data_IF_836129313073
#
_entry.id   IF_836129313073
#
_cell.length_a   1.000
_cell.length_b   1.000
_cell.length_c   1.000
_cell.angle_alpha   90.00
_cell.angle_beta   90.00
_cell.angle_gamma   90.00
#
_symmetry.space_group_name_H-M   'P 1'
#
loop_
_entity.id
_entity.type
_entity.pdbx_description
1 polymer ?
#
# COMPACT_ATOMS: atom_id res chain seq x y z
N UNK A 1 -34.20 43.77 23.40
CA UNK A 1 -32.98 42.97 23.57
C UNK A 1 -33.12 41.33 23.88
N UNK A 2 -33.14 40.62 22.41
CA UNK A 2 -33.47 39.59 22.80
C UNK A 2 -31.95 39.00 22.42
N UNK A 3 -32.32 38.07 23.43
CA UNK A 3 -31.16 37.00 23.38
C UNK A 3 -31.02 35.94 22.45
N UNK A 4 -29.95 36.21 21.37
CA UNK A 4 -29.89 35.36 20.44
C UNK A 4 -29.04 33.97 20.93
N UNK A 5 -29.86 32.87 21.01
CA UNK A 5 -29.57 31.75 21.62
C UNK A 5 -28.44 31.14 20.47
N UNK A 6 -26.80 31.14 20.94
CA UNK A 6 -26.26 30.31 20.02
C UNK A 6 -26.59 29.25 18.98
N UNK A 7 -27.01 29.22 17.91
CA UNK A 7 -27.40 27.93 16.76
C UNK A 7 -26.03 26.89 17.02
N UNK A 8 -25.99 25.77 17.20
CA UNK A 8 -25.36 24.94 17.13
C UNK A 8 -25.62 23.87 15.82
N UNK A 9 -25.11 23.82 14.83
CA UNK A 9 -25.01 22.67 13.72
C UNK A 9 -25.76 21.01 14.43
N UNK A 10 -26.59 21.07 13.90
CA UNK A 10 -26.93 19.49 14.06
C UNK A 10 -25.71 18.24 14.14
N UNK A 11 -26.24 17.54 15.39
CA UNK A 11 -25.24 16.43 15.30
C UNK A 11 -25.40 15.48 13.92
N UNK A 12 -24.80 14.40 13.82
CA UNK A 12 -25.14 13.61 13.13
C UNK A 12 -26.33 12.41 13.78
N UNK A 13 -25.88 12.52 15.08
CA UNK A 13 -27.16 12.01 15.93
C UNK A 13 -28.45 12.14 15.73
N UNK A 14 -28.96 14.07 15.83
CA UNK A 14 -29.73 14.33 15.60
C UNK A 14 -30.71 14.11 14.31
N UNK A 15 -29.49 14.72 13.32
CA UNK A 15 -30.33 14.30 12.04
C UNK A 15 -30.85 12.90 11.66
N UNK A 16 -30.38 11.97 12.17
CA UNK A 16 -30.52 10.56 12.25
C UNK A 16 -31.85 10.46 12.87
N UNK A 17 -31.88 10.75 14.31
CA UNK A 17 -33.03 10.70 14.88
C UNK A 17 -34.17 11.45 14.84
N UNK A 18 -33.74 12.27 13.89
CA UNK A 18 -34.82 13.42 13.15
C UNK A 18 -35.70 12.52 12.26
N UNK A 19 -34.71 12.29 10.89
CA UNK A 19 -35.08 11.14 10.14
C UNK A 19 -36.32 10.07 10.57
N UNK A 20 -35.03 9.14 11.54
CA UNK A 20 -36.28 7.95 12.08
C UNK A 20 -37.28 8.22 12.83
N UNK A 21 -37.77 9.34 13.20
CA UNK A 21 -38.70 10.05 14.04
C UNK A 21 -40.06 10.08 12.82
N UNK A 22 -39.51 10.83 11.40
CA UNK A 22 -39.99 11.14 10.88
C UNK A 22 -40.73 10.24 9.82
N UNK A 23 -40.75 8.91 9.78
CA UNK A 23 -41.07 7.87 9.79
C UNK A 23 -41.58 7.78 7.79
N UNK A 24 -40.99 8.86 7.17
CA UNK A 24 -41.19 8.87 5.47
C UNK A 24 -39.80 9.57 5.51
N UNK A 25 -39.32 9.31 3.86
CA UNK A 25 -38.30 10.26 3.44
C UNK A 25 -38.92 11.76 3.18
N UNK A 26 -37.53 12.42 3.62
CA UNK A 26 -37.55 13.70 3.74
C UNK A 26 -35.94 14.47 2.84
N UNK A 27 -36.77 15.63 2.04
CA UNK A 27 -35.95 16.08 1.45
C UNK A 27 -35.09 17.49 2.44
N UNK A 28 -34.04 17.60 2.20
CA UNK A 28 -33.41 18.86 2.68
C UNK A 28 -33.87 19.86 3.70
N UNK A 29 -34.98 20.88 2.95
CA UNK A 29 -35.59 21.85 3.05
C UNK A 29 -36.27 21.56 4.33
N UNK A 30 -37.22 19.93 4.11
CA UNK A 30 -38.04 19.72 5.45
C UNK A 30 -37.17 19.39 6.57
N UNK A 31 -36.16 18.61 6.48
CA UNK A 31 -34.99 18.28 7.57
C UNK A 31 -34.73 19.31 8.08
N UNK A 32 -34.38 20.38 7.28
CA UNK A 32 -34.00 21.52 7.77
C UNK A 32 -35.06 22.58 8.35
N UNK A 33 -36.34 22.22 8.20
CA UNK A 33 -37.28 23.15 8.59
C UNK A 33 -37.36 22.51 10.37
N UNK A 34 -37.67 20.99 9.89
CA UNK A 34 -37.93 20.21 11.30
C UNK A 34 -36.96 20.38 12.28
N UNK A 35 -35.66 20.17 11.86
CA UNK A 35 -34.31 20.54 12.64
C UNK A 35 -34.05 22.34 12.89
N UNK A 36 -35.26 22.98 13.28
CA UNK A 36 -34.74 24.47 13.20
C UNK A 36 -34.14 25.05 12.74
N UNK A 37 -33.21 24.80 11.92
CA UNK A 37 -32.17 25.21 11.27
C UNK A 37 -32.17 26.86 10.74
N UNK A 38 -31.55 27.86 11.41
CA UNK A 38 -31.86 28.76 10.56
C UNK A 38 -31.49 29.25 9.63
N UNK A 39 -32.38 30.29 8.36
CA UNK A 39 -31.62 30.30 6.93
C UNK A 39 -30.55 30.46 6.59
N UNK A 40 -29.40 31.18 7.93
CA UNK A 40 -28.42 31.76 7.19
C UNK A 40 -27.22 30.29 7.28
N UNK A 41 -27.68 29.23 7.92
CA UNK A 41 -26.80 27.79 8.45
C UNK A 41 -27.22 26.48 7.59
N UNK A 42 -28.20 26.93 6.55
CA UNK A 42 -28.71 25.73 5.59
C UNK A 42 -27.71 25.17 4.89
N UNK A 43 -26.47 25.79 4.04
CA UNK A 43 -25.59 25.63 3.86
C UNK A 43 -24.38 24.61 4.96
N UNK A 44 -24.64 24.88 5.88
CA UNK A 44 -23.95 24.10 7.04
C UNK A 44 -24.11 22.68 7.07
N UNK A 45 -25.68 22.62 7.52
CA UNK A 45 -26.42 21.47 7.17
C UNK A 45 -25.98 20.64 5.80
N UNK A 46 -26.38 21.17 4.69
CA UNK A 46 -26.14 20.22 3.49
C UNK A 46 -24.66 20.19 3.01
N UNK A 47 -23.60 20.92 3.87
CA UNK A 47 -22.08 20.17 4.00
C UNK A 47 -22.46 18.86 4.97
N UNK A 48 -22.52 18.79 5.70
CA UNK A 48 -22.93 17.63 6.95
C UNK A 48 -23.81 16.47 5.56
N UNK A 49 -24.69 16.64 5.23
CA UNK A 49 -25.39 15.73 5.04
C UNK A 49 -24.85 15.27 3.48
N UNK A 50 -24.17 15.61 2.87
CA UNK A 50 -22.95 15.09 1.67
C UNK A 50 -21.87 14.61 2.24
N UNK A 51 -21.32 14.67 3.46
CA UNK A 51 -20.66 13.93 4.15
C UNK A 51 -21.22 12.78 4.87
N UNK A 52 -22.45 12.76 5.09
CA UNK A 52 -23.02 11.71 5.51
C UNK A 52 -23.74 10.19 4.50
N UNK A 53 -23.84 11.28 3.07
CA UNK A 53 -24.12 10.51 1.98
C UNK A 53 -22.87 9.43 1.48
N UNK A 54 -21.76 10.32 1.63
CA UNK A 54 -20.14 9.56 1.27
C UNK A 54 -19.55 8.93 2.25
N UNK A 55 -20.42 8.75 3.66
CA UNK A 55 -20.07 8.01 4.21
C UNK A 55 -21.15 6.68 4.38
N UNK A 56 -22.23 6.65 3.71
CA UNK A 56 -23.47 5.89 3.23
C UNK A 56 -24.43 5.69 4.06
N UNK A 57 -24.65 6.89 5.08
CA UNK A 57 -25.80 6.87 6.35
C UNK A 57 -26.84 7.13 5.92
N UNK A 58 -26.74 7.84 4.56
CA UNK A 58 -27.91 8.96 3.75
C UNK A 58 -27.76 8.20 2.40
N UNK A 59 -28.61 7.68 1.96
CA UNK A 59 -29.33 7.74 0.52
C UNK A 59 -29.89 8.18 0.09
N UNK A 60 -29.52 9.10 -1.07
CA UNK A 60 -30.53 10.00 -2.03
C UNK A 60 -31.49 9.46 -3.05
N UNK A 61 -33.09 9.97 -3.56
CA UNK A 61 -33.62 9.17 -4.30
C UNK A 61 -33.47 10.05 -5.27
N UNK A 62 -33.85 9.50 -6.22
CA UNK A 62 -33.41 10.38 -8.10
C UNK A 62 -34.67 11.53 -7.82
N UNK A 63 -35.51 12.16 -6.71
CA UNK A 63 -36.54 13.03 -6.60
C UNK A 63 -35.99 14.24 -5.43
N UNK A 64 -34.32 13.92 -4.99
CA UNK A 64 -33.85 14.68 -4.02
C UNK A 64 -33.87 14.13 -2.48
N UNK A 65 -35.12 13.05 -2.24
CA UNK A 65 -35.10 12.76 -0.68
C UNK A 65 -34.54 11.76 -0.06
N UNK A 66 -34.15 12.33 1.09
CA UNK A 66 -33.14 11.83 2.06
C UNK A 66 -33.54 10.71 2.15
N UNK A 67 -33.13 9.45 2.78
CA UNK A 67 -33.61 8.21 3.05
C UNK A 67 -32.30 7.28 4.16
N UNK A 68 -32.76 7.34 5.27
CA UNK A 68 -32.17 6.57 6.14
C UNK A 68 -31.44 5.10 5.30
N UNK A 69 -30.18 4.81 5.63
CA UNK A 69 -29.66 3.66 5.40
C UNK A 69 -30.29 2.62 6.31
N UNK A 70 -30.22 2.68 7.47
CA UNK A 70 -31.03 2.06 9.06
C UNK A 70 -32.20 1.77 8.68
N UNK A 71 -33.33 2.03 7.76
CA UNK A 71 -34.61 1.92 7.44
C UNK A 71 -34.62 0.58 6.01
N UNK A 72 -33.48 0.42 5.96
CA UNK A 72 -33.50 -0.36 4.52
C UNK A 72 -32.72 -1.54 4.79
N UNK A 73 -32.61 -1.72 6.02
CA UNK A 73 -31.09 -3.19 6.41
C UNK A 73 -30.61 -3.77 5.44
N UNK A 74 -29.16 -2.40 4.65
CA UNK A 74 -28.76 -2.46 3.88
C UNK A 74 -27.07 -2.55 4.29
N UNK A 75 -26.61 -3.84 4.08
CA UNK A 75 -25.30 -4.11 4.71
C UNK A 75 -24.46 -3.45 3.17
N UNK A 76 -23.58 -2.74 3.91
CA UNK A 76 -22.27 -2.46 2.74
C UNK A 76 -20.63 -3.32 2.84
N UNK A 77 -20.30 -3.65 1.75
CA UNK A 77 -19.59 -4.32 1.67
C UNK A 77 -18.50 -4.80 0.23
N UNK A 78 -17.31 -5.64 0.01
CA UNK A 78 -16.75 -6.12 -1.09
C UNK A 78 -17.24 -7.11 -1.92
N UNK A 79 -17.76 -7.23 -2.72
CA UNK A 79 -17.80 -8.45 -3.44
C UNK A 79 -16.55 -10.01 -3.73
N UNK A 80 -16.85 -10.73 -2.89
CA UNK A 80 -15.97 -11.70 -3.30
C UNK A 80 -16.81 -13.03 -4.45
N UNK A 81 -16.52 -12.67 -5.72
CA UNK A 81 -16.89 -13.94 -6.58
C UNK A 81 -16.17 -15.23 -6.53
N UNK A 82 -17.31 -16.51 -7.02
CA UNK A 82 -16.53 -17.81 -7.15
C UNK A 82 -16.69 -18.11 -8.17
N UNK A 83 -15.67 -19.33 -8.49
CA UNK A 83 -16.01 -19.59 -9.85
C UNK A 83 -17.11 -20.77 -10.14
N UNK A 84 -17.86 -20.77 -9.27
CA UNK A 84 -19.33 -21.40 -9.76
C UNK A 84 -20.23 -20.66 -10.18
N UNK A 85 -19.88 -19.07 -10.03
CA UNK A 85 -20.94 -17.81 -10.19
C UNK A 85 -21.73 -17.23 -9.41
N UNK A 86 -21.83 -18.05 -8.18
CA UNK A 86 -22.14 -17.30 -6.63
C UNK A 86 -21.01 -16.59 -6.29
N UNK A 87 -21.58 -16.00 -5.35
CA UNK A 87 -20.26 -14.81 -4.73
C UNK A 87 -21.04 -14.56 -3.15
N UNK A 88 -20.21 -13.80 -2.48
CA UNK A 88 -20.43 -13.63 -0.96
C UNK A 88 -20.08 -11.86 -1.00
N UNK A 89 -20.88 -11.28 0.33
CA UNK A 89 -20.44 -9.69 0.47
C UNK A 89 -19.49 -10.19 1.75
N UNK A 90 -18.50 -9.42 1.59
CA UNK A 90 -17.52 -9.42 2.70
C UNK A 90 -17.90 -7.86 3.88
N UNK A 91 -18.92 -7.76 4.54
CA UNK A 91 -19.26 -6.27 5.25
C UNK A 91 -18.40 -5.82 5.57
N UNK A 92 -18.38 -4.25 5.39
CA UNK A 92 -17.65 -3.46 5.92
C UNK A 92 -17.32 -3.39 7.47
N UNK A 93 -18.63 -3.70 7.91
CA UNK A 93 -18.59 -3.87 10.10
C UNK A 93 -17.94 -4.84 10.38
N UNK A 94 -17.49 -5.62 9.45
CA UNK A 94 -17.45 -7.04 10.16
C UNK A 94 -18.64 -7.55 10.12
N UNK A 95 -18.08 -8.83 10.68
CA UNK A 95 -19.51 -9.95 10.50
C UNK A 95 -19.52 -11.40 9.75
N UNK A 96 -20.61 -12.31 9.77
CA UNK A 96 -20.53 -13.09 8.84
C UNK A 96 -20.74 -12.30 7.58
N UNK A 97 -20.57 -13.15 6.16
CA UNK A 97 -20.51 -13.21 5.50
C UNK A 97 -21.88 -13.23 4.89
N UNK A 98 -22.07 -12.74 3.83
CA UNK A 98 -23.45 -12.65 2.87
C UNK A 98 -23.39 -13.39 1.74
N UNK A 99 -24.42 -14.48 1.54
CA UNK A 99 -24.25 -15.00 0.66
C UNK A 99 -24.96 -14.47 -0.94
N UNK A 100 -24.39 -14.03 -2.03
CA UNK A 100 -25.08 -13.44 -3.40
C UNK A 100 -25.16 -14.44 -4.34
N UNK A 101 -26.39 -15.12 -4.67
CA UNK A 101 -26.94 -15.91 -5.78
C UNK A 101 -26.07 -15.71 -7.23
N UNK A 102 -26.27 -16.55 -7.99
CA UNK A 102 -25.95 -16.18 -9.59
C UNK A 102 -26.15 -15.33 -10.19
N UNK A 103 -28.17 -14.43 -9.57
CA UNK A 103 -28.63 -13.68 -10.33
C UNK A 103 -28.30 -12.62 -9.64
N UNK A 104 -27.62 -12.38 -8.71
CA UNK A 104 -27.29 -11.64 -8.18
C UNK A 104 -26.17 -11.33 -8.43
N UNK A 105 -24.86 -11.93 -8.32
CA UNK A 105 -23.58 -11.69 -8.94
C UNK A 105 -24.06 -11.53 -10.59
N UNK A 106 -25.08 -11.51 -11.39
CA UNK A 106 -25.06 -11.00 -12.57
C UNK A 106 -25.14 -9.17 -12.68
N UNK A 107 -25.05 -8.40 -11.25
CA UNK A 107 -25.29 -7.51 -11.66
C UNK A 107 -23.95 -6.69 -11.04
N UNK A 108 -22.92 -7.37 -10.45
CA UNK A 108 -21.82 -7.09 -10.04
C UNK A 108 -20.51 -7.80 -9.85
N UNK A 109 -19.44 -7.76 -10.31
CA UNK A 109 -18.26 -8.30 -10.64
C UNK A 109 -17.28 -8.63 -8.99
N UNK A 110 -16.68 -9.58 -9.20
CA UNK A 110 -15.33 -9.45 -8.08
C UNK A 110 -14.79 -8.14 -8.10
N UNK A 111 -14.16 -7.99 -6.80
CA UNK A 111 -13.88 -6.97 -6.22
C UNK A 111 -14.74 -5.37 -5.50
N UNK A 112 -16.13 -5.39 -7.24
CA UNK A 112 -17.30 -4.19 -6.35
C UNK A 112 -17.36 -4.25 -5.11
N UNK A 113 -17.48 -2.72 -4.46
CA UNK A 113 -18.26 -2.71 -3.63
C UNK A 113 -19.86 -2.29 -3.45
N UNK A 114 -20.79 -2.63 -2.85
CA UNK A 114 -21.87 -3.17 -3.10
C UNK A 114 -22.60 -2.41 -1.98
N UNK A 115 -24.15 -2.25 -1.68
CA UNK A 115 -25.03 -2.45 -0.91
C UNK A 115 -26.06 -3.54 -0.97
N UNK A 116 -26.26 -4.30 -0.17
CA UNK A 116 -27.00 -5.51 0.09
C UNK A 116 -28.30 -5.49 1.16
N UNK A 117 -29.36 -6.15 0.25
CA UNK A 117 -30.54 -6.12 1.62
C UNK A 117 -30.36 -7.21 1.75
N UNK A 118 -30.32 -7.75 3.19
CA UNK A 118 -30.63 -9.37 3.51
C UNK A 118 -31.82 -10.16 3.23
N UNK A 119 -32.43 -10.74 2.58
CA UNK A 119 -33.26 -11.22 2.28
C UNK A 119 -33.91 -12.59 3.14
N UNK A 120 -32.73 -13.55 3.58
CA UNK A 120 -33.07 -14.15 4.63
C UNK A 120 -31.72 -14.69 4.75
N UNK A 121 -31.98 -16.37 4.73
CA UNK A 121 -30.79 -17.38 4.87
C UNK A 121 -30.88 -18.89 4.03
N UNK A 122 -29.68 -19.04 3.69
CA UNK A 122 -29.53 -20.20 2.22
C UNK A 122 -29.91 -21.34 3.17
N UNK A 123 -29.85 -22.79 2.66
CA UNK A 123 -30.07 -23.90 2.64
C UNK A 123 -28.63 -24.54 4.13
N UNK A 124 -27.97 -23.40 4.26
CA UNK A 124 -26.69 -24.27 5.19
C UNK A 124 -26.82 -22.97 6.14
N UNK A 125 -27.99 -22.10 6.27
CA UNK A 125 -28.00 -21.33 7.47
C UNK A 125 -27.43 -19.78 7.74
N UNK A 126 -26.81 -19.90 6.14
CA UNK A 126 -25.98 -18.31 5.72
C UNK A 126 -26.73 -17.37 5.59
N UNK A 127 -26.41 -16.31 6.13
CA UNK A 127 -27.50 -14.89 5.48
C UNK A 127 -27.14 -14.65 4.18
N UNK A 128 -28.28 -14.70 3.62
CA UNK A 128 -28.68 -14.91 1.69
C UNK A 128 -29.15 -13.02 1.59
N UNK A 129 -28.01 -12.66 0.55
CA UNK A 129 -28.43 -11.35 0.28
C UNK A 129 -28.76 -10.56 -1.30
N UNK A 130 -29.46 -9.55 -1.42
CA UNK A 130 -30.11 -9.23 -2.45
C UNK A 130 -28.98 -7.90 -3.06
N UNK A 131 -28.08 -7.51 -4.00
CA UNK A 131 -27.60 -6.93 -4.47
C UNK A 131 -28.49 -5.86 -4.82
N UNK A 132 -28.61 -4.27 -3.99
CA UNK A 132 -29.68 -2.92 -4.33
C UNK A 132 -29.38 -1.97 -5.33
N UNK A 133 -27.28 -1.89 -5.02
CA UNK A 133 -27.03 -1.15 -5.71
C UNK A 133 -25.62 -1.25 -5.44
N UNK A 134 -24.38 -0.65 -7.16
CA UNK A 134 -23.54 -0.90 -6.88
C UNK A 134 -22.66 0.17 -6.73
N UNK A 135 -21.68 0.70 -5.48
CA UNK A 135 -21.39 1.78 -5.14
C UNK A 135 -19.93 1.94 -5.90
N UNK A 136 -19.29 1.38 -5.80
CA UNK A 136 -18.13 1.34 -6.56
C UNK A 136 -17.61 -0.04 -7.28
N UNK A 137 -17.04 0.41 -8.97
CA UNK A 137 -16.35 -0.82 -9.26
C UNK A 137 -14.69 -0.61 -9.07
N UNK A 138 -14.68 -1.55 -8.93
CA UNK A 138 -13.19 -2.26 -8.93
C UNK A 138 -12.47 -2.45 -9.84
N UNK A 139 -13.48 -3.07 -11.27
CA UNK A 139 -12.48 -3.16 -12.85
C UNK A 139 -12.78 -2.23 -13.58
N UNK A 140 -12.03 -1.30 -13.92
CA UNK A 140 -11.73 -0.62 -15.33
C UNK A 140 -11.62 -1.43 -16.37
N UNK A 141 -10.13 -2.01 -16.20
CA UNK A 141 -9.28 -2.73 -17.10
C UNK A 141 -9.30 -4.15 -16.54
N UNK A 142 -9.96 -5.25 -17.37
CA UNK A 142 -9.58 -6.19 -17.00
C UNK A 142 -8.32 -7.33 -18.05
N UNK A 143 -8.02 -8.45 -18.06
CA UNK A 143 -7.07 -9.22 -18.88
C UNK A 143 -7.80 -10.34 -18.72
N UNK A 144 -8.28 -10.80 -20.41
CA UNK A 144 -8.39 -11.86 -20.77
C UNK A 144 -8.02 -12.56 -22.29
N UNK A 145 -8.61 -13.63 -22.23
CA UNK A 145 -8.72 -13.88 -23.59
C UNK A 145 -9.78 -13.47 -24.71
N UNK A 146 -9.67 -13.20 -25.22
CA UNK A 146 -10.21 -13.04 -26.57
C UNK A 146 -10.80 -14.19 -27.65
N UNK A 147 -11.95 -14.29 -27.17
CA UNK A 147 -12.69 -15.47 -28.66
C UNK A 147 -13.56 -14.63 -29.71
N UNK A 148 -13.22 -15.27 -30.80
CA UNK A 148 -14.33 -14.75 -31.93
C UNK A 148 -15.01 -16.08 -32.30
N UNK A 149 -16.55 -15.65 -31.76
CA UNK A 149 -17.00 -17.39 -32.26
C UNK A 149 -18.33 -16.41 -32.78
N UNK A 150 -18.82 -16.85 -34.46
CA UNK A 150 -19.88 -16.59 -35.14
C UNK A 150 -20.49 -15.74 -35.16
N UNK A 151 -19.23 -14.80 -35.22
CA UNK A 151 -19.51 -13.23 -35.75
C UNK A 151 -19.79 -12.16 -34.53
N UNK A 152 -19.16 -13.04 -33.07
CA UNK A 152 -20.04 -12.32 -31.69
C UNK A 152 -18.02 -12.34 -30.88
N UNK A 153 -17.56 -11.20 -31.05
CA UNK A 153 -16.36 -11.21 -30.20
C UNK A 153 -16.09 -10.91 -28.60
N UNK A 154 -15.90 -11.67 -27.82
CA UNK A 154 -16.12 -11.78 -26.47
C UNK A 154 -14.01 -11.63 -25.66
N UNK A 155 -14.21 -11.30 -24.47
CA UNK A 155 -13.24 -11.22 -23.60
C UNK A 155 -13.50 -11.94 -22.26
N UNK A 156 -13.00 -13.03 -22.25
CA UNK A 156 -13.62 -14.13 -20.91
C UNK A 156 -11.91 -13.48 -20.14
N UNK A 157 -12.45 -13.21 -18.95
CA UNK A 157 -11.23 -12.57 -17.64
C UNK A 157 -10.80 -13.98 -16.99
N UNK A 158 -9.45 -14.09 -17.11
CA UNK A 158 -8.73 -14.87 -16.74
C UNK A 158 -8.36 -14.89 -15.28
N UNK A 159 -9.53 -14.03 -14.70
CA UNK A 159 -9.98 -14.53 -13.29
C UNK A 159 -11.35 -15.04 -13.35
N UNK A 160 -11.06 -16.16 -12.54
CA UNK A 160 -12.44 -17.11 -13.04
C UNK A 160 -13.48 -16.87 -11.80
N UNK A 161 -13.19 -16.06 -11.11
CA UNK A 161 -13.85 -15.05 -10.20
C UNK A 161 -15.03 -14.19 -10.88
N UNK A 162 -14.58 -13.67 -12.12
CA UNK A 162 -15.16 -12.95 -12.80
C UNK A 162 -15.82 -14.03 -13.64
N UNK A 163 -17.66 -14.18 -13.62
CA UNK A 163 -18.07 -14.58 -15.11
C UNK A 163 -18.52 -13.83 -15.77
N UNK A 164 -18.40 -12.84 -15.98
CA UNK A 164 -19.11 -11.96 -16.78
C UNK A 164 -17.85 -12.39 -17.97
N UNK A 165 -18.58 -12.70 -19.44
CA UNK A 165 -17.85 -12.55 -20.57
C UNK A 165 -17.93 -10.83 -21.05
N UNK A 166 -17.16 -10.44 -21.44
CA UNK A 166 -17.03 -8.95 -22.43
C UNK A 166 -17.27 -8.86 -22.99
N UNK A 167 -18.81 -8.59 -24.14
CA UNK A 167 -18.89 -7.83 -25.33
C UNK A 167 -18.14 -7.31 -25.93
N UNK A 168 -17.14 -7.48 -26.87
CA UNK A 168 -16.95 -6.24 -27.80
C UNK A 168 -17.11 -6.23 -29.25
N UNK A 169 -17.71 -5.08 -29.61
CA UNK A 169 -18.13 -4.48 -30.34
C UNK A 169 -17.11 -4.52 -31.47
N UNK A 170 -17.64 -5.00 -32.89
CA UNK A 170 -16.93 -5.18 -34.34
C UNK A 170 -15.53 -4.32 -34.28
N UNK A 171 -15.88 -2.76 -34.11
CA UNK A 171 -15.15 -1.76 -34.51
C UNK A 171 -14.22 -1.57 -33.27
N UNK A 172 -13.98 -2.08 -32.16
CA UNK A 172 -13.88 -2.09 -30.35
C UNK A 172 -12.56 -3.30 -29.99
N UNK A 173 -12.62 -3.85 -31.38
CA UNK A 173 -11.52 -5.30 -31.05
C UNK A 173 -10.57 -5.01 -31.38
N UNK A 174 -9.50 -3.69 -31.80
CA UNK A 174 -7.94 -3.43 -31.69
C UNK A 174 -7.68 -4.65 -32.73
N UNK A 175 -8.02 -4.90 -33.64
CA UNK A 175 -7.57 -6.51 -34.41
C UNK A 175 -7.12 -7.55 -33.71
N UNK A 176 -7.06 -7.73 -32.31
CA UNK A 176 -7.27 -9.09 -32.00
C UNK A 176 -7.57 -10.37 -32.32
N UNK A 177 -6.75 -11.13 -32.46
CA UNK A 177 -6.77 -12.43 -33.12
C UNK A 177 -7.55 -13.47 -31.95
N UNK A 178 -8.21 -14.18 -32.46
CA UNK A 178 -9.12 -15.60 -31.64
C UNK A 178 -7.59 -16.34 -31.04
N UNK A 179 -8.16 -16.02 -29.59
CA UNK A 179 -6.94 -16.89 -28.84
C UNK A 179 -6.28 -16.23 -27.97
N UNK A 180 -6.20 -14.89 -28.47
CA UNK A 180 -5.17 -13.62 -28.09
C UNK A 180 -5.53 -13.17 -26.74
N UNK A 181 -4.13 -13.16 -25.76
CA UNK A 181 -4.59 -13.07 -24.46
C UNK A 181 -4.85 -10.84 -24.89
N UNK A 182 -5.51 -10.35 -23.95
CA UNK A 182 -5.66 -9.10 -24.41
C UNK A 182 -6.36 -8.01 -23.25
N UNK A 183 -6.20 -7.08 -23.19
CA UNK A 183 -6.48 -5.84 -22.05
C UNK A 183 -7.90 -5.57 -22.63
N UNK A 184 -8.81 -5.77 -22.04
CA UNK A 184 -10.07 -4.95 -21.90
C UNK A 184 -10.50 -4.03 -21.48
N UNK A 185 -11.43 -2.57 -21.55
CA UNK A 185 -11.77 -2.02 -21.04
C UNK A 185 -13.13 -2.06 -20.88
N UNK A 186 -13.47 -2.02 -19.82
CA UNK A 186 -14.94 -1.83 -19.46
C UNK A 186 -15.27 -0.81 -19.69
N UNK A 187 -16.54 -0.58 -21.04
CA UNK A 187 -16.94 0.53 -21.02
C UNK A 187 -18.73 0.90 -20.88
N UNK A 188 -19.41 -0.22 -20.77
CA UNK A 188 -20.54 -0.50 -20.26
C UNK A 188 -20.68 -1.56 -18.71
N UNK A 189 -21.19 -1.05 -17.71
CA UNK A 189 -20.77 -2.37 -16.63
C UNK A 189 -22.11 -3.65 -16.82
N UNK A 190 -22.15 -4.51 -16.02
CA UNK A 190 -23.25 -5.66 -16.52
C UNK A 190 -24.25 -4.58 -15.76
N UNK A 191 -25.72 -4.71 -16.20
CA UNK A 191 -26.66 -4.19 -15.58
C UNK A 191 -27.61 -5.04 -15.78
N UNK A 192 -28.95 -5.27 -15.37
CA UNK A 192 -30.11 -5.68 -15.31
C UNK A 192 -29.95 -7.42 -16.45
N UNK A 193 -28.94 -7.85 -16.14
CA UNK A 193 -29.15 -9.48 -16.54
C UNK A 193 -28.06 -9.35 -18.05
N UNK A 194 -28.03 -8.25 -18.91
CA UNK A 194 -26.89 -7.74 -19.54
C UNK A 194 -25.40 -8.04 -19.25
N UNK A 195 -24.38 -8.75 -20.22
CA UNK A 195 -23.42 -9.31 -20.10
C UNK A 195 -22.50 -7.10 -20.38
N UNK A 196 -21.04 -7.51 -19.28
CA UNK A 196 -20.46 -5.92 -19.78
C UNK A 196 -20.20 -5.90 -21.25
N UNK A 197 -20.29 -4.61 -21.44
CA UNK A 197 -19.59 -4.20 -22.81
C UNK A 197 -18.26 -3.36 -22.30
N UNK A 198 -17.23 -4.10 -23.52
CA UNK A 198 -16.13 -3.32 -23.28
C UNK A 198 -15.30 -3.37 -25.01
N UNK A 199 -14.14 -2.58 -24.86
CA UNK A 199 -13.33 -2.38 -25.92
C UNK A 199 -12.14 -3.02 -25.68
N UNK A 200 -11.16 -3.67 -26.70
CA UNK A 200 -9.58 -3.85 -26.49
C UNK A 200 -8.87 -2.67 -26.48
N UNK A 201 -7.97 -3.00 -25.39
CA UNK A 201 -7.05 -1.50 -25.19
C UNK A 201 -5.84 -1.76 -25.94
N UNK A 202 -5.03 -3.41 -25.56
CA UNK A 202 -4.24 -3.77 -25.51
C UNK A 202 -4.15 -5.28 -25.88
N UNK A 203 -3.50 -5.42 -26.88
CA UNK A 203 -3.25 -6.82 -27.27
C UNK A 203 -1.86 -7.10 -27.12
N UNK A 204 -1.77 -8.21 -25.93
CA UNK A 204 -0.56 -8.74 -25.36
C UNK A 204 0.43 -9.47 -25.90
N UNK A 205 -0.54 -10.83 -26.75
CA UNK A 205 0.19 -11.56 -27.22
C UNK A 205 -0.48 -13.03 -27.52
N UNK A 206 0.17 -14.35 -27.80
CA UNK A 206 -0.56 -15.49 -27.70
C UNK A 206 -0.45 -16.30 -25.81
N UNK A 207 -1.42 -16.87 -25.75
CA UNK A 207 -1.19 -17.24 -24.12
C UNK A 207 -0.23 -18.61 -24.04
N UNK A 208 0.63 -18.93 -25.44
CA UNK A 208 2.13 -19.82 -24.81
C UNK A 208 3.11 -18.65 -25.30
N UNK A 209 3.03 -17.26 -25.64
CA UNK A 209 4.17 -16.76 -25.81
C UNK A 209 5.39 -16.54 -24.22
N UNK A 210 6.32 -16.66 -24.26
CA UNK A 210 7.65 -16.69 -23.45
C UNK A 210 6.92 -15.85 -22.16
N UNK A 211 6.59 -15.74 -21.16
CA UNK A 211 6.49 -14.45 -20.13
C UNK A 211 4.67 -13.97 -20.24
N UNK A 212 4.41 -14.37 -20.83
CA UNK A 212 2.55 -14.25 -21.01
C UNK A 212 2.06 -14.16 -19.58
N UNK A 213 2.44 -15.31 -18.75
CA UNK A 213 2.14 -15.59 -17.25
C UNK A 213 2.31 -14.89 -16.81
N UNK A 214 3.68 -13.93 -16.56
CA UNK A 214 4.33 -12.44 -15.90
C UNK A 214 3.01 -11.34 -15.94
N UNK A 215 2.85 -11.10 -17.34
CA UNK A 215 1.87 -9.96 -18.34
C UNK A 215 0.66 -10.16 -17.59
N UNK A 216 -0.07 -11.40 -18.09
CA UNK A 216 -1.38 -12.13 -17.34
C UNK A 216 -1.42 -11.29 -15.64
N UNK A 217 -0.34 -11.89 -14.37
CA UNK A 217 -0.13 -11.43 -12.81
C UNK A 217 -0.03 -10.41 -13.06
N UNK A 218 0.87 -9.36 -13.37
CA UNK A 218 1.00 -7.99 -13.59
C UNK A 218 -0.12 -7.21 -13.51
N UNK A 219 -0.75 -7.52 -14.78
CA UNK A 219 -2.40 -6.72 -14.51
C UNK A 219 -3.47 -7.22 -13.80
N UNK A 220 -3.75 -8.63 -13.67
CA UNK A 220 -4.64 -9.12 -12.93
C UNK A 220 -5.05 -8.61 -11.28
N UNK A 221 -2.83 -8.27 -11.04
CA UNK A 221 -3.25 -7.81 -9.21
C UNK A 221 -2.88 -6.50 -9.43
N UNK A 222 -3.04 -5.80 -10.71
CA UNK A 222 -2.94 -4.16 -10.65
C UNK A 222 -1.49 -4.29 -9.94
N UNK A 223 -0.13 -4.57 -10.18
CA UNK A 223 0.83 -4.73 -9.58
C UNK A 223 1.89 -3.45 -11.05
N UNK A 224 2.08 -2.06 -10.27
CA UNK A 224 2.39 -1.07 -10.79
C UNK A 224 3.46 -1.16 -11.44
N UNK A 225 3.98 -1.06 -12.71
CA UNK A 225 5.06 -1.77 -13.65
C UNK A 225 5.32 -0.81 -14.64
N UNK A 226 4.85 0.31 -14.85
CA UNK A 226 5.30 1.67 -15.90
C UNK A 226 5.51 2.76 -14.85
N UNK A 227 6.58 3.18 -14.73
CA UNK A 227 7.33 4.48 -14.29
C UNK A 227 6.80 5.72 -14.65
N UNK A 228 6.65 6.39 -14.25
CA UNK A 228 5.74 7.88 -14.33
C UNK A 228 6.91 8.68 -15.54
N UNK A 229 6.55 9.60 -16.40
CA UNK A 229 7.75 10.07 -17.17
C UNK A 229 8.43 11.10 -15.97
N UNK A 230 7.43 11.57 -15.19
CA UNK A 230 8.18 12.56 -14.16
C UNK A 230 9.43 11.76 -13.73
N UNK A 231 9.23 10.60 -12.66
CA UNK A 231 10.30 9.67 -12.35
C UNK A 231 11.67 9.30 -13.17
N UNK A 232 11.08 9.36 -14.55
CA UNK A 232 11.91 8.38 -15.74
C UNK A 232 13.44 9.99 -16.07
N UNK A 233 12.71 11.12 -15.85
CA UNK A 233 13.36 11.96 -16.27
C UNK A 233 14.32 12.76 -15.04
N UNK A 234 13.75 12.21 -13.64
CA UNK A 234 14.77 12.89 -12.55
C UNK A 234 15.69 11.48 -12.33
N UNK A 235 15.70 10.48 -12.61
CA UNK A 235 16.84 9.17 -12.75
C UNK A 235 17.85 9.81 -14.04
N UNK A 236 16.88 9.82 -14.89
CA UNK A 236 18.03 9.78 -15.92
C UNK A 236 18.86 11.43 -16.05
N UNK A 237 18.73 12.83 -15.20
CA UNK A 237 19.36 13.76 -14.63
C UNK A 237 20.30 13.35 -14.04
N UNK A 238 20.27 12.23 -13.13
CA UNK A 238 20.85 11.78 -11.87
C UNK A 238 22.79 11.21 -12.57
N UNK A 239 23.54 11.56 -12.06
CA UNK A 239 24.84 11.49 -12.76
C UNK A 239 25.15 9.72 -12.52
N UNK A 240 26.17 9.08 -13.53
CA UNK A 240 26.29 7.72 -13.43
C UNK A 240 27.35 7.21 -12.26
N UNK A 241 28.12 8.02 -11.63
CA UNK A 241 28.59 7.81 -10.83
C UNK A 241 28.85 8.92 -9.20
N UNK A 242 29.38 8.53 -8.34
CA UNK A 242 29.64 9.34 -7.14
C UNK A 242 30.05 10.88 -7.55
N UNK A 243 29.98 11.71 -7.48
CA UNK A 243 30.31 12.56 -7.52
C UNK A 243 31.02 13.44 -6.30
N UNK A 244 32.25 14.21 -6.58
CA UNK A 244 33.43 15.06 -5.29
C UNK A 244 32.35 15.47 -3.67
N UNK A 245 30.99 16.31 -4.61
CA UNK A 245 30.21 17.20 -3.69
C UNK A 245 29.34 15.87 -2.72
N UNK A 246 29.04 14.78 -3.57
CA UNK A 246 28.28 13.92 -2.54
C UNK A 246 29.15 13.26 -1.55
N UNK A 247 30.83 13.29 -1.18
CA UNK A 247 31.50 13.05 -0.30
C UNK A 247 31.52 13.62 0.77
N UNK A 248 30.92 14.80 1.01
CA UNK A 248 30.89 16.10 1.55
C UNK A 248 30.59 15.45 3.64
N UNK A 249 31.18 16.01 4.09
CA UNK A 249 30.78 14.77 5.30
C UNK A 249 30.28 13.29 6.08
N UNK A 250 31.24 12.71 4.39
CA UNK A 250 31.01 11.25 4.87
C UNK A 250 32.08 10.93 5.17
N UNK A 251 32.16 9.52 6.11
CA UNK A 251 33.14 8.82 6.41
C UNK A 251 33.84 8.17 4.80
N UNK A 252 35.52 8.23 4.59
CA UNK A 252 35.64 7.58 3.88
C UNK A 252 36.36 6.38 4.31
N UNK A 253 35.88 5.20 3.66
CA UNK A 253 36.07 3.67 3.79
C UNK A 253 36.12 2.53 3.07
N UNK A 254 36.67 4.01 1.97
CA UNK A 254 37.55 2.98 0.48
C UNK A 254 38.80 2.44 0.75
N UNK A 255 39.17 1.99 1.55
CA UNK A 255 40.41 1.28 1.88
C UNK A 255 39.57 0.63 3.20
N UNK A 256 38.60 -0.05 3.39
CA UNK A 256 38.39 -0.56 4.22
C UNK A 256 37.46 -2.00 3.33
N UNK A 257 38.24 -3.29 3.10
CA UNK A 257 37.63 -4.13 2.40
C UNK A 257 36.52 -4.83 2.46
N UNK A 258 35.08 -4.44 2.18
CA UNK A 258 34.33 -4.36 2.09
C UNK A 258 33.42 -5.65 1.00
N UNK A 259 32.80 -6.57 1.24
CA UNK A 259 32.38 -7.39 0.15
C UNK A 259 30.97 -7.50 0.21
N UNK A 260 30.22 -7.48 -0.90
CA UNK A 260 28.40 -8.13 -0.83
C UNK A 260 28.61 -9.65 -1.08
N UNK A 261 27.75 -10.40 -0.45
CA UNK A 261 27.77 -11.84 -0.72
C UNK A 261 25.73 -12.13 -0.86
N UNK A 262 25.81 -12.35 -2.31
CA UNK A 262 24.37 -12.33 -2.64
C UNK A 262 24.04 -13.72 -3.89
N UNK A 263 23.02 -13.78 -4.21
CA UNK A 263 22.96 -14.73 -5.12
C UNK A 263 23.45 -14.22 -6.70
N UNK A 264 23.79 -16.09 -7.59
CA UNK A 264 24.52 -15.44 -8.98
C UNK A 264 23.57 -14.86 -9.92
N UNK A 265 22.50 -14.66 -9.78
CA UNK A 265 22.13 -13.55 -10.37
C UNK A 265 21.32 -12.48 -10.40
N UNK A 266 21.88 -12.31 -8.99
CA UNK A 266 21.39 -10.92 -8.33
C UNK A 266 22.35 -10.08 -8.84
N UNK A 267 21.64 -8.32 -8.92
CA UNK A 267 22.14 -7.06 -9.98
C UNK A 267 21.77 -5.91 -8.78
N UNK A 268 21.47 -6.04 -7.57
CA UNK A 268 20.60 -5.26 -7.06
C UNK A 268 21.07 -5.30 -5.69
N UNK A 269 22.86 -5.05 -6.05
CA UNK A 269 23.66 -5.79 -4.54
C UNK A 269 23.29 -4.58 -3.08
N UNK A 270 22.44 -4.71 -2.45
CA UNK A 270 21.94 -3.59 -1.39
C UNK A 270 22.95 -3.39 -0.13
N UNK A 271 23.57 -4.41 0.32
CA UNK A 271 24.80 -4.74 1.65
C UNK A 271 25.88 -4.82 1.37
N UNK A 272 26.50 -4.68 1.69
CA UNK A 272 28.37 -5.04 1.98
C UNK A 272 28.31 -5.10 3.78
N UNK A 273 29.53 -5.76 3.62
CA UNK A 273 29.92 -6.56 5.30
C UNK A 273 31.68 -6.55 5.31
N UNK A 274 31.93 -5.99 6.53
CA UNK A 274 33.13 -6.50 6.97
C UNK A 274 33.61 -6.61 8.08
N UNK A 275 34.57 -7.62 8.41
CA UNK A 275 34.84 -7.95 10.06
C UNK A 275 35.90 -8.11 10.37
N UNK A 276 36.54 -7.29 11.48
CA UNK A 276 37.92 -7.65 11.94
C UNK A 276 38.13 -8.07 13.23
N UNK A 277 38.69 -9.12 14.00
CA UNK A 277 39.26 -8.97 15.67
C UNK A 277 39.68 -7.85 16.18
N UNK A 278 39.09 -7.51 17.38
CA UNK A 278 39.05 -6.14 18.05
C UNK A 278 39.14 -6.91 19.48
N UNK A 279 40.36 -5.91 20.71
CA UNK A 279 40.03 -5.81 22.09
C UNK A 279 39.33 -4.56 22.45
N UNK A 280 37.88 -5.56 23.45
CA UNK A 280 37.09 -4.91 23.76
C UNK A 280 37.27 -4.19 25.16
N UNK A 281 37.52 -2.99 25.28
CA UNK A 281 38.54 -1.88 26.34
C UNK A 281 36.98 -2.01 27.53
N UNK A 282 37.06 -1.45 28.65
CA UNK A 282 36.29 -1.15 29.55
C UNK A 282 35.31 -0.37 29.36
N UNK A 283 35.39 0.75 28.58
CA UNK A 283 34.19 1.47 27.77
C UNK A 283 32.92 1.15 27.14
N UNK A 284 33.12 -0.03 26.47
CA UNK A 284 32.23 -0.64 25.97
C UNK A 284 31.53 -1.74 26.64
N UNK A 285 31.54 -2.09 27.79
CA UNK A 285 30.88 -3.07 28.66
C UNK A 285 29.41 -2.24 29.06
N UNK A 286 29.12 -1.46 29.39
CA UNK A 286 27.72 -0.74 29.77
C UNK A 286 26.93 -0.27 28.41
N UNK A 287 27.05 -0.23 26.89
CA UNK A 287 26.48 0.90 26.24
C UNK A 287 25.43 -0.16 25.34
N UNK A 288 24.23 -0.80 26.50
CA UNK A 288 23.20 -0.77 25.75
C UNK A 288 21.95 -0.39 26.69
N UNK A 289 21.37 0.22 26.82
CA UNK A 289 20.85 0.87 27.43
C UNK A 289 19.41 0.92 26.13
N UNK A 290 18.42 0.38 26.35
CA UNK A 290 17.15 0.02 25.70
C UNK A 290 16.92 1.23 24.85
N UNK A 291 17.17 2.05 24.19
CA UNK A 291 16.19 3.10 23.31
C UNK A 291 15.23 2.93 22.15
N UNK A 292 14.52 2.18 22.84
CA UNK A 292 13.20 2.36 22.38
C UNK A 292 12.20 2.21 22.90
N UNK A 293 12.11 2.90 24.48
CA UNK A 293 10.65 3.05 25.24
C UNK A 293 10.39 4.34 24.73
N UNK A 294 9.32 4.69 24.29
CA UNK A 294 8.25 5.84 23.32
C UNK A 294 8.46 6.68 24.93
N UNK A 295 8.40 7.83 24.80
CA UNK A 295 8.23 9.23 24.89
C UNK A 295 6.56 9.17 25.24
N UNK A 296 5.55 8.98 25.97
CA UNK A 296 4.68 9.96 26.36
C UNK A 296 5.05 10.85 27.85
N UNK A 297 4.88 12.02 28.21
CA UNK A 297 4.14 12.57 28.80
C UNK A 297 4.85 13.56 29.46
N UNK A 298 5.36 14.48 30.15
CA UNK A 298 5.78 15.77 30.98
C UNK A 298 6.23 15.74 31.75
N UNK A 299 7.03 16.70 32.32
CA UNK A 299 7.25 17.83 33.43
C UNK A 299 8.08 17.70 34.52
N UNK A 300 8.94 18.72 34.36
CA UNK A 300 9.54 19.34 35.84
C UNK A 300 10.23 18.96 36.75
N UNK A 301 11.11 19.54 37.35
CA UNK A 301 11.93 19.95 38.68
C UNK A 301 13.42 19.96 38.80
N UNK A 302 13.99 20.58 38.94
CA UNK A 302 15.20 21.27 39.38
C UNK A 302 15.97 20.15 40.62
N UNK A 303 17.38 20.86 40.92
CA UNK A 303 17.95 20.67 41.77
C UNK A 303 18.49 19.14 42.18
N UNK A 304 19.97 19.42 42.59
CA UNK A 304 20.55 18.21 42.82
C UNK A 304 20.74 17.83 44.45
N UNK A 305 20.62 16.29 44.54
CA UNK A 305 20.90 15.78 46.12
C UNK A 305 22.39 16.11 46.16
N UNK A 306 22.71 16.41 47.20
CA UNK A 306 24.30 16.68 47.56
C UNK A 306 23.86 15.27 48.92
N UNK A 307 25.09 14.44 48.83
CA UNK A 307 25.84 13.81 49.73
C UNK A 307 25.21 12.67 50.51
N UNK A 308 25.80 11.50 50.37
CA UNK A 308 25.77 10.30 51.28
C UNK A 308 27.53 9.86 51.05
N UNK A 309 28.17 10.14 52.13
CA UNK A 309 29.34 9.33 52.56
C UNK A 309 28.96 7.60 52.40
N UNK A 310 30.18 7.03 52.04
CA UNK A 310 29.97 5.46 52.16
C UNK A 310 31.34 4.88 52.09
N UNK A 311 32.22 4.76 52.55
CA UNK A 311 33.57 4.08 52.79
C UNK A 311 34.30 3.20 51.74
N UNK A 312 35.47 4.01 51.35
CA UNK A 312 36.25 3.80 50.63
C UNK A 312 36.68 2.37 50.75
N UNK A 313 36.07 1.35 50.49
CA UNK A 313 36.14 -0.13 49.66
C UNK A 313 37.52 -0.08 48.80
N UNK A 314 38.86 0.09 48.81
CA UNK A 314 39.61 0.28 48.05
C UNK A 314 40.01 -1.69 47.58
N UNK A 315 38.60 -2.02 46.50
CA UNK A 315 39.02 -3.13 46.10
C UNK A 315 40.22 -2.86 44.79
N UNK A 316 41.14 -4.01 45.02
CA UNK A 316 42.44 -3.49 44.11
C UNK A 316 41.83 -3.96 42.32
N UNK A 317 42.81 -2.65 42.15
CA UNK A 317 43.09 -2.53 40.56
C UNK A 317 43.38 -4.10 40.24
N UNK A 318 42.65 -4.94 40.09
CA UNK A 318 42.83 -6.27 39.86
C UNK A 318 43.61 -5.57 37.60
N UNK A 319 44.13 -6.09 37.06
CA UNK A 319 44.54 -6.05 35.65
C UNK A 319 42.88 -6.32 34.92
N UNK A 320 42.15 -5.51 34.12
CA UNK A 320 41.03 -5.81 33.56
C UNK A 320 41.45 -6.60 32.41
N UNK A 321 41.11 -7.76 32.10
CA UNK A 321 41.80 -8.47 30.88
C UNK A 321 40.60 -7.94 29.80
N UNK A 322 41.30 -7.51 28.63
CA UNK A 322 40.28 -6.67 27.79
C UNK A 322 39.73 -8.27 27.04
N UNK A 323 38.41 -8.07 26.80
CA UNK A 323 38.01 -9.58 26.43
C UNK A 323 37.59 -9.25 24.79
N UNK A 324 38.23 -10.30 23.81
CA UNK A 324 38.19 -10.24 22.41
C UNK A 324 36.89 -10.59 22.03
N UNK A 325 37.03 -9.31 20.55
CA UNK A 325 35.57 -9.49 20.15
C UNK A 325 35.53 -9.09 18.62
N UNK A 326 34.47 -8.57 18.13
CA UNK A 326 34.94 -8.46 16.54
C UNK A 326 34.11 -6.81 16.61
N UNK A 327 34.50 -6.29 15.45
CA UNK A 327 33.92 -5.31 15.02
C UNK A 327 33.54 -5.75 13.84
N UNK A 328 32.19 -5.18 13.27
CA UNK A 328 31.51 -5.70 12.26
C UNK A 328 30.95 -4.53 11.83
N UNK A 329 31.03 -4.16 10.65
CA UNK A 329 30.79 -2.84 9.68
C UNK A 329 29.40 -3.57 8.51
N UNK A 330 28.49 -3.10 8.94
CA UNK A 330 27.28 -3.53 8.00
C UNK A 330 26.88 -2.06 7.06
N UNK A 331 27.34 -1.94 5.82
CA UNK A 331 26.79 -0.87 4.73
C UNK A 331 26.23 -0.88 4.06
N UNK A 332 24.95 -0.28 4.18
CA UNK A 332 23.90 -0.53 3.03
C UNK A 332 23.97 0.67 2.35
N UNK A 333 23.46 0.18 0.91
CA UNK A 333 22.79 1.19 -0.24
C UNK A 333 22.34 2.47 0.20
N UNK A 334 22.70 3.78 0.04
CA UNK A 334 22.09 4.98 0.77
C UNK A 334 21.07 5.30 -0.73
N UNK A 335 20.24 4.69 -0.91
CA UNK A 335 18.75 5.29 -1.83
C UNK A 335 18.60 6.68 -1.10
N UNK A 336 18.39 6.98 -0.21
CA UNK A 336 17.90 8.09 0.50
C UNK A 336 18.80 9.30 -0.05
N UNK A 337 19.83 9.69 -0.13
CA UNK A 337 20.86 10.31 -1.05
C UNK A 337 19.91 10.66 -2.64
N UNK A 338 19.51 9.72 -3.03
CA UNK A 338 19.00 9.98 -4.54
C UNK A 338 17.88 10.68 -4.46
N UNK A 339 17.00 9.55 -3.79
CA UNK A 339 15.23 9.81 -3.49
C UNK A 339 14.92 10.44 -2.39
N UNK A 340 14.26 11.81 -2.68
CA UNK A 340 14.26 12.96 -1.22
C UNK A 340 12.42 12.73 -1.01
N UNK A 341 11.93 13.09 -0.24
CA UNK A 341 10.77 13.14 -0.10
C UNK A 341 9.66 14.32 -0.84
N UNK A 342 8.68 13.74 -1.53
CA UNK A 342 8.09 14.65 -2.19
C UNK A 342 8.45 14.76 -3.90
N UNK A 343 9.95 13.97 -3.85
CA UNK A 343 10.19 13.78 -5.60
C UNK A 343 9.41 13.01 -6.78
N UNK A 344 9.51 13.01 -7.94
CA UNK A 344 8.78 11.96 -8.37
C UNK A 344 9.28 10.55 -8.36
N UNK A 345 10.34 10.27 -8.07
CA UNK A 345 11.27 9.24 -7.61
C UNK A 345 10.48 8.43 -6.71
N UNK A 346 10.35 9.50 -5.59
CA UNK A 346 9.53 9.02 -4.37
C UNK A 346 8.36 8.65 -4.60
N UNK A 347 7.40 9.10 -4.80
CA UNK A 347 5.85 9.20 -5.67
C UNK A 347 5.60 7.99 -6.07
N UNK A 348 6.30 7.63 -7.20
CA UNK A 348 6.82 6.15 -7.87
C UNK A 348 6.84 5.11 -6.93
N UNK A 349 7.88 5.26 -5.78
CA UNK A 349 8.44 4.45 -5.32
C UNK A 349 7.36 4.00 -4.12
N UNK A 350 6.85 4.54 -3.49
CA UNK A 350 5.70 4.63 -2.23
C UNK A 350 4.40 3.95 -3.74
N UNK A 351 4.12 3.96 -4.48
CA UNK A 351 2.92 3.33 -5.66
C UNK A 351 3.64 2.35 -5.25
N UNK A 352 4.94 2.02 -5.61
CA UNK A 352 5.35 0.29 -5.98
C UNK A 352 5.52 -0.32 -4.73
N UNK A 353 5.89 0.43 -3.52
CA UNK A 353 6.18 0.09 -2.41
C UNK A 353 7.25 -1.31 -2.16
N UNK A 354 7.18 -1.73 -3.29
CA UNK A 354 8.32 -2.81 -3.46
C UNK A 354 8.61 -3.47 -4.28
N UNK A 355 9.81 -3.95 -4.82
CA UNK A 355 10.04 -4.95 -5.93
C UNK A 355 9.57 -6.40 -5.73
N UNK A 356 8.61 -6.79 -7.32
CA UNK A 356 8.00 -7.97 -7.56
C UNK A 356 9.08 -8.74 -8.10
N UNK A 357 9.35 -10.26 -7.53
CA UNK A 357 10.16 -11.18 -8.13
C UNK A 357 9.52 -11.92 -8.63
N UNK A 358 9.42 -12.19 -10.18
CA UNK A 358 9.06 -13.20 -10.78
C UNK A 358 10.20 -14.07 -11.24
N UNK A 359 9.83 -15.50 -11.30
CA UNK A 359 11.08 -16.65 -11.79
C UNK A 359 11.81 -16.08 -13.42
N UNK A 360 11.47 -15.10 -13.80
CA UNK A 360 12.17 -15.15 -15.20
C UNK A 360 12.48 -13.39 -15.46
N UNK A 361 11.43 -12.76 -14.29
CA UNK A 361 11.42 -11.26 -14.58
C UNK A 361 11.42 -10.25 -13.37
N UNK A 362 12.30 -9.40 -13.06
CA UNK A 362 12.29 -8.33 -11.95
C UNK A 362 11.19 -7.31 -11.72
N UNK A 363 10.38 -6.93 -11.41
CA UNK A 363 9.24 -5.60 -11.74
C UNK A 363 10.01 -4.72 -10.34
N UNK A 364 10.57 -3.78 -10.99
CA UNK A 364 11.92 -2.74 -9.46
C UNK A 364 10.86 -1.78 -9.34
N UNK A 365 10.77 -1.65 -7.77
CA UNK A 365 10.46 -0.51 -7.02
C UNK A 365 11.13 0.82 -7.68
N UNK A 366 12.21 1.08 -7.61
CA UNK A 366 13.29 2.10 -8.40
C UNK A 366 13.37 1.76 -9.89
N UNK A 367 13.76 2.92 -10.98
CA UNK A 367 14.76 2.57 -12.49
C UNK A 367 15.42 1.73 -12.15
N UNK A 368 16.31 1.11 -13.17
CA UNK A 368 17.10 0.56 -13.22
C UNK A 368 18.93 1.15 -13.01
N UNK A 369 18.62 2.25 -13.60
CA UNK A 369 19.77 3.34 -13.17
C UNK A 369 20.39 3.43 -11.94
N UNK A 370 18.96 3.63 -10.78
CA UNK A 370 19.18 3.40 -9.61
C UNK A 370 19.47 2.10 -8.85
N UNK A 371 18.11 1.30 -9.30
CA UNK A 371 18.80 -0.24 -8.51
C UNK A 371 19.88 -1.12 -9.13
N UNK A 372 20.01 -0.96 -10.38
CA UNK A 372 20.95 -2.08 -10.46
C UNK A 372 22.35 -0.88 -10.94
N UNK A 373 22.40 0.15 -10.50
CA UNK A 373 23.31 1.35 -10.99
C UNK A 373 23.87 2.13 -9.71
N UNK A 374 23.64 3.22 -9.49
CA UNK A 374 23.58 4.16 -8.66
C UNK A 374 24.35 3.62 -7.18
N UNK A 375 22.49 2.97 -6.56
CA UNK A 375 22.57 2.14 -5.31
C UNK A 375 23.00 1.06 -5.23
N UNK A 376 23.47 -0.27 -6.24
CA UNK A 376 24.16 -1.13 -6.37
C UNK A 376 25.32 -1.05 -6.06
N UNK A 377 25.87 -1.74 -4.88
CA UNK A 377 27.20 -1.82 -4.20
C UNK A 377 27.98 -2.80 -4.90
N UNK A 378 28.22 -1.82 -6.59
CA UNK A 378 29.29 -3.01 -7.40
C UNK A 378 30.46 -2.89 -7.12
N UNK A 379 31.33 -3.85 -7.31
CA UNK A 379 32.53 -4.10 -7.34
C UNK A 379 33.57 -3.40 -7.99
N UNK A 380 34.24 -2.84 -7.58
CA UNK A 380 35.47 -1.76 -7.73
C UNK A 380 34.68 -0.09 -8.06
N UNK A 381 33.70 0.05 -7.57
CA UNK A 381 33.25 1.18 -7.90
C UNK A 381 32.77 1.69 -6.64
N UNK A 382 33.10 2.94 -6.72
CA UNK A 382 32.47 4.11 -4.93
C UNK A 382 31.09 3.96 -5.13
N UNK A 383 30.74 4.10 -3.96
CA UNK A 383 29.26 3.83 -3.63
C UNK A 383 29.01 4.50 -2.62
N UNK A 384 27.68 5.43 -2.37
CA UNK A 384 27.43 6.00 -1.40
C UNK A 384 26.38 4.70 -0.08
N UNK A 385 26.84 5.03 1.07
CA UNK A 385 26.27 3.87 2.05
C UNK A 385 25.73 4.65 3.63
N UNK A 386 25.01 4.34 4.35
CA UNK A 386 24.82 4.29 5.53
C UNK A 386 25.26 3.02 6.21
N UNK A 387 25.85 3.11 6.88
CA UNK A 387 26.93 2.19 8.04
C UNK A 387 26.31 1.95 9.41
N UNK A 388 26.19 0.50 9.38
CA UNK A 388 26.03 0.57 11.39
C UNK A 388 27.33 -0.60 11.61
N UNK A 389 27.82 0.29 12.56
CA UNK A 389 29.69 -0.03 13.20
C UNK A 389 29.23 -0.78 14.25
N UNK A 390 29.33 -1.52 14.44
CA UNK A 390 29.05 -2.40 15.55
C UNK A 390 30.28 -3.22 16.25
N UNK A 391 30.55 -3.04 17.50
CA UNK A 391 31.45 -3.78 18.23
C UNK A 391 30.62 -5.14 18.94
N UNK A 392 30.69 -6.74 18.75
CA UNK A 392 30.38 -7.60 18.71
C UNK A 392 31.15 -8.39 19.70
N UNK A 393 30.69 -9.28 20.87
CA UNK A 393 31.66 -9.89 21.89
C UNK A 393 31.73 -11.09 21.50
N UNK A 394 32.58 -12.37 21.64
CA UNK A 394 32.59 -13.57 21.67
C UNK A 394 31.62 -14.31 21.63
N UNK A 395 30.37 -14.25 22.67
CA UNK A 395 28.81 -14.54 22.41
C UNK A 395 28.35 -14.29 21.50
N UNK A 396 28.66 -13.37 20.60
CA UNK A 396 27.86 -12.56 19.50
C UNK A 396 26.84 -11.67 20.53
N UNK A 397 26.88 -11.02 21.37
CA UNK A 397 25.95 -9.84 21.80
C UNK A 397 26.45 -8.79 21.34
N UNK A 398 26.24 -7.59 20.84
CA UNK A 398 26.59 -6.30 20.63
C UNK A 398 26.68 -5.79 21.74
N UNK A 399 27.79 -5.13 22.10
CA UNK A 399 28.52 -4.10 23.13
C UNK A 399 28.33 -2.70 22.98
N UNK A 400 28.45 -1.81 21.52
CA UNK A 400 28.18 -1.00 21.18
C UNK A 400 27.75 -0.60 19.84
N UNK A 401 27.03 0.40 19.18
CA UNK A 401 27.21 0.35 17.75
C UNK A 401 27.17 2.11 17.25
N UNK A 402 26.88 2.14 16.05
CA UNK A 402 26.88 3.43 15.67
C UNK A 402 26.40 3.66 14.73
N UNK A 403 25.68 4.98 13.71
CA UNK A 403 25.26 4.86 12.84
C UNK A 403 26.05 6.28 11.23
N UNK A 404 26.25 5.88 10.78
CA UNK A 404 27.33 7.30 9.94
C UNK A 404 26.91 6.98 8.19
N UNK A 405 27.29 8.32 7.93
CA UNK A 405 27.04 8.40 6.35
C UNK A 405 28.61 7.92 5.90
N UNK A 406 28.67 7.19 5.06
CA UNK A 406 30.04 6.82 4.35
C UNK A 406 29.64 6.78 3.02
N UNK A 407 31.38 6.83 2.28
CA UNK A 407 31.20 6.16 1.06
C UNK A 407 32.50 4.85 0.86
N UNK A 408 32.07 4.20 0.53
CA UNK A 408 32.84 2.51 0.12
C UNK A 408 33.06 2.23 -1.57
N UNK A 409 34.65 1.55 -1.37
CA UNK A 409 34.33 1.03 -2.55
C UNK A 409 34.52 -1.04 -2.40
N UNK A 410 33.50 -1.15 -3.47
CA UNK A 410 33.46 -3.35 -2.89
C UNK A 410 34.75 -3.38 -3.35
N UNK A 411 35.11 -4.37 -2.28
CA UNK A 411 36.22 -4.91 -2.57
C UNK A 411 36.11 -6.20 -3.77
N UNK A 412 34.64 -7.11 -3.62
CA UNK A 412 34.66 -7.80 -4.49
C UNK A 412 33.00 -8.47 -4.28
N UNK A 413 32.78 -8.86 -5.17
CA UNK A 413 31.25 -9.49 -5.20
C UNK A 413 31.74 -11.24 -5.06
N UNK A 414 30.42 -11.48 -3.98
CA UNK A 414 30.96 -13.07 -3.71
C UNK A 414 29.36 -13.93 -3.48
N UNK A 415 29.19 -15.54 -3.87
CA UNK A 415 28.23 -15.66 -4.37
C UNK A 415 27.87 -16.78 -2.53
N UNK A 416 27.15 -16.96 -2.38
CA UNK A 416 26.57 -18.04 -1.54
C UNK A 416 27.35 -19.44 -1.61
#
# INVERSE_FOLDING_TARGET
>A
MTTKKPWYAPTREEILECLRGAGVPMTPSELAERLEVPPAHVESLNKRLAAMERDGQLLPNRKGVLLLASKLDLIAGKVQGHRDGFGFLLPDSGGPDVFLSPREMQKAMHGDRVLVKQIGYDSRGRPEGRIVEVTDRAHRRLVGRFLNERGVSIVVPEDQRIKHDIVIPPGDTHRAQHGQVVTAEIVDPPANGAPPIGRVVEVLGEIEDPGMEIEIAVRKFDVPHVFSEAALAQAEALPATVRPVDLRRRVDLRDVPLVTIDGEDARDFDDAVYCEPMEIGEGYREAVGDAYGGEDGNDDGDGPPNGADGDADAAAAGDAQAANGFRLLVAIADVSHYVRPGDPLDADALERSTSVYFPRRVIPMLPEKLSNGLCSLNPQIDRLVLVCDMVIDADGRIRAYQFYEAVMHSAARLTY
#
